data_IF_095012427694
#
_entry.id   IF_095012427694
#
_cell.length_a   1.000
_cell.length_b   1.000
_cell.length_c   1.000
_cell.angle_alpha   90.00
_cell.angle_beta   90.00
_cell.angle_gamma   90.00
#
_symmetry.space_group_name_H-M   'P 1'
#
loop_
_entity.id
_entity.type
_entity.pdbx_description
1 polymer ?
#
# COMPACT_ATOMS: atom_id res chain seq x y z
N UNK A 1 20.76 16.16 -33.87
CA UNK A 1 19.54 16.78 -33.17
C UNK A 1 20.08 15.46 -32.04
N UNK A 2 20.11 16.26 -30.75
CA UNK A 2 19.97 14.94 -29.80
C UNK A 2 18.86 14.93 -29.57
N UNK A 3 18.66 13.35 -29.00
CA UNK A 3 16.96 12.05 -28.73
C UNK A 3 17.10 12.67 -27.51
N UNK A 4 15.75 12.91 -27.25
CA UNK A 4 15.34 13.12 -25.85
C UNK A 4 15.65 11.56 -25.56
N UNK A 5 16.24 12.14 -24.08
CA UNK A 5 16.65 11.22 -22.84
C UNK A 5 15.46 10.28 -23.03
N UNK A 6 16.27 8.66 -22.41
CA UNK A 6 15.04 7.45 -22.16
C UNK A 6 13.97 7.24 -23.36
N UNK A 7 14.13 7.97 -24.65
CA UNK A 7 13.58 7.72 -26.38
C UNK A 7 13.47 5.80 -26.35
N UNK A 8 13.07 5.31 -26.41
CA UNK A 8 13.03 3.74 -27.29
C UNK A 8 13.18 4.22 -28.63
N UNK A 9 14.94 3.37 -28.79
CA UNK A 9 15.44 3.51 -30.14
C UNK A 9 15.62 2.30 -30.44
N UNK A 10 16.30 2.49 -32.08
CA UNK A 10 16.38 0.67 -32.41
C UNK A 10 17.78 -0.02 -31.73
N UNK A 11 18.49 0.78 -30.62
CA UNK A 11 19.17 0.55 -29.89
C UNK A 11 19.24 -0.87 -28.50
N UNK A 12 17.98 -0.57 -28.35
CA UNK A 12 16.89 -0.80 -26.90
C UNK A 12 16.34 -2.40 -27.72
N UNK A 13 16.69 -2.63 -28.57
CA UNK A 13 15.26 -4.02 -29.20
C UNK A 13 16.63 -4.97 -29.64
N UNK A 14 16.92 -5.16 -28.63
CA UNK A 14 17.95 -6.70 -28.22
C UNK A 14 17.55 -7.58 -28.09
N UNK A 15 16.76 -9.10 -29.00
CA UNK A 15 16.62 -9.87 -28.72
C UNK A 15 15.13 -10.39 -28.18
N UNK A 16 13.96 -9.97 -28.64
CA UNK A 16 12.93 -10.04 -28.79
C UNK A 16 12.02 -10.91 -30.07
N UNK A 17 11.44 -11.97 -29.60
CA UNK A 17 9.98 -12.66 -30.07
C UNK A 17 9.15 -12.23 -30.12
N UNK A 18 7.67 -12.14 -31.04
CA UNK A 18 6.53 -11.83 -30.80
C UNK A 18 5.43 -12.72 -30.28
N UNK A 19 4.90 -11.96 -29.84
CA UNK A 19 3.55 -12.79 -28.86
C UNK A 19 2.24 -11.97 -28.97
N UNK A 20 1.04 -11.63 -29.44
CA UNK A 20 0.56 -10.68 -29.01
C UNK A 20 -0.66 -10.82 -27.21
N UNK A 21 -0.54 -10.14 -27.14
CA UNK A 21 -1.24 -10.37 -25.26
C UNK A 21 -1.76 -8.96 -25.56
N UNK A 22 -3.35 -9.05 -25.38
CA UNK A 22 -4.22 -8.57 -25.08
C UNK A 22 -3.95 -7.86 -23.40
N UNK A 23 -3.83 -6.52 -23.47
CA UNK A 23 -2.90 -5.96 -22.05
C UNK A 23 -3.61 -5.38 -21.17
N UNK A 24 -4.53 -4.20 -21.49
CA UNK A 24 -5.32 -3.75 -20.63
C UNK A 24 -6.09 -4.36 -19.99
N UNK A 25 -6.75 -5.56 -20.39
CA UNK A 25 -7.66 -6.94 -19.69
C UNK A 25 -6.62 -7.64 -18.91
N UNK A 26 -5.76 -7.71 -18.97
CA UNK A 26 -4.68 -8.46 -17.90
C UNK A 26 -4.18 -7.25 -16.62
N UNK A 27 -3.92 -6.41 -17.01
CA UNK A 27 -3.98 -5.16 -16.21
C UNK A 27 -5.18 -5.30 -14.71
N UNK A 28 -6.24 -4.86 -15.30
CA UNK A 28 -7.62 -5.01 -14.93
C UNK A 28 -8.04 -5.81 -13.93
N UNK A 29 -7.65 -7.25 -14.52
CA UNK A 29 -7.93 -8.41 -13.62
C UNK A 29 -7.08 -8.85 -12.54
N UNK A 30 -6.27 -8.25 -12.36
CA UNK A 30 -4.74 -8.48 -11.63
C UNK A 30 -5.58 -7.00 -10.29
N UNK A 31 -5.79 -6.07 -10.85
CA UNK A 31 -6.25 -4.95 -9.94
C UNK A 31 -7.77 -5.64 -9.14
N UNK A 32 -8.44 -5.61 -10.10
CA UNK A 32 -10.34 -6.38 -9.80
C UNK A 32 -10.00 -7.28 -8.69
N UNK A 33 -8.96 -8.50 -9.00
CA UNK A 33 -8.70 -9.92 -8.22
C UNK A 33 -7.94 -9.24 -6.77
N UNK A 34 -7.09 -8.18 -6.55
CA UNK A 34 -6.81 -7.30 -5.48
C UNK A 34 -7.95 -7.07 -4.58
N UNK A 35 -8.59 -6.65 -5.22
CA UNK A 35 -9.73 -5.47 -4.65
C UNK A 35 -10.85 -6.69 -4.55
N UNK A 36 -11.28 -7.72 -5.41
CA UNK A 36 -12.13 -8.71 -5.20
C UNK A 36 -11.60 -9.89 -3.97
N UNK A 37 -10.71 -10.25 -4.46
CA UNK A 37 -10.34 -11.32 -3.34
C UNK A 37 -9.95 -10.74 -1.66
N UNK A 38 -9.54 -9.18 -1.48
CA UNK A 38 -9.03 -9.18 -0.53
C UNK A 38 -9.92 -8.32 0.47
N UNK A 39 -10.97 -7.52 -0.38
CA UNK A 39 -12.09 -6.62 0.14
C UNK A 39 -11.12 -5.51 1.12
N UNK A 40 -9.70 -5.52 0.98
CA UNK A 40 -8.95 -4.59 1.66
C UNK A 40 -8.80 -3.45 1.58
N UNK A 41 -9.02 -2.97 0.34
CA UNK A 41 -9.03 -1.44 -0.14
C UNK A 41 -10.50 -1.15 -0.50
N UNK A 42 -11.05 -0.53 -0.19
CA UNK A 42 -12.53 0.90 -0.53
C UNK A 42 -11.37 1.52 -1.60
N UNK A 43 -11.67 1.21 -3.17
CA UNK A 43 -11.24 2.51 -3.65
C UNK A 43 -12.69 3.67 -3.53
N UNK A 44 -12.50 4.81 -2.97
CA UNK A 44 -13.19 5.98 -3.62
C UNK A 44 -12.76 7.25 -4.51
N UNK A 45 -13.39 7.20 -5.34
CA UNK A 45 -13.23 8.51 -6.32
C UNK A 45 -13.31 10.01 -5.57
N UNK A 46 -12.38 10.49 -6.26
CA UNK A 46 -11.97 12.22 -5.57
C UNK A 46 -12.17 12.76 -7.10
N UNK A 47 -12.67 14.10 -6.59
CA UNK A 47 -12.58 14.85 -7.45
C UNK A 47 -11.08 15.72 -7.61
N UNK A 48 -10.71 16.27 -8.50
CA UNK A 48 -9.40 16.70 -9.01
C UNK A 48 -9.57 18.03 -7.67
N UNK A 49 -8.64 18.57 -6.97
CA UNK A 49 -8.33 19.28 -6.51
C UNK A 49 -8.59 19.28 -5.16
N UNK A 50 -9.12 18.24 -4.53
CA UNK A 50 -9.82 17.45 -3.44
C UNK A 50 -9.00 17.36 -2.29
N UNK A 51 -9.21 18.23 -1.35
CA UNK A 51 -8.59 17.98 -0.03
C UNK A 51 -9.15 16.96 0.66
N UNK A 52 -7.98 16.16 1.56
CA UNK A 52 -8.82 14.66 2.08
C UNK A 52 -8.19 15.29 3.48
N UNK A 53 -9.57 15.55 4.35
CA UNK A 53 -9.38 16.03 5.80
C UNK A 53 -10.53 14.67 6.67
N UNK A 54 -9.66 14.01 7.30
CA UNK A 54 -10.18 13.40 8.43
C UNK A 54 -10.66 13.91 9.66
N UNK A 55 -11.76 13.65 10.81
CA UNK A 55 -11.90 14.26 12.04
C UNK A 55 -11.38 13.52 12.58
N UNK A 56 -10.56 13.23 13.93
CA UNK A 56 -10.96 12.21 15.08
C UNK A 56 -11.68 12.57 16.05
N UNK A 57 -12.80 12.19 16.36
CA UNK A 57 -13.71 12.56 17.49
C UNK A 57 -13.48 12.05 19.04
N UNK A 58 -12.87 12.24 19.98
CA UNK A 58 -12.55 11.75 21.21
C UNK A 58 -13.50 12.15 22.72
N UNK A 59 -14.09 11.69 22.81
CA UNK A 59 -15.25 11.85 24.33
C UNK A 59 -14.61 11.26 25.37
N UNK A 60 -14.61 11.99 26.44
CA UNK A 60 -14.38 12.15 27.53
C UNK A 60 -15.68 11.93 28.40
N UNK A 61 -16.14 10.95 28.89
CA UNK A 61 -17.25 10.64 30.03
C UNK A 61 -17.13 11.47 31.21
N UNK A 62 -17.67 11.92 31.98
CA UNK A 62 -17.90 12.80 33.28
C UNK A 62 -18.76 11.71 33.95
N UNK A 63 -18.37 11.58 35.53
CA UNK A 63 -19.27 10.73 36.40
C UNK A 63 -20.64 10.93 36.05
N UNK A 64 -21.33 9.89 35.53
CA UNK A 64 -23.09 9.88 35.15
C UNK A 64 -23.76 9.61 36.52
N UNK A 65 -23.09 9.12 37.44
CA UNK A 65 -23.57 8.81 39.32
C UNK A 65 -23.68 10.24 39.71
N UNK A 66 -25.27 10.61 39.43
CA UNK A 66 -25.08 11.82 40.60
C UNK A 66 -25.93 11.26 41.61
N UNK A 67 -26.26 12.06 42.97
CA UNK A 67 -27.75 11.76 43.13
C UNK A 67 -29.19 12.58 42.72
N UNK A 68 -29.99 11.67 43.53
CA UNK A 68 -31.32 12.79 42.78
C UNK A 68 -31.28 14.02 43.06
N UNK A 69 -32.03 14.53 42.39
CA UNK A 69 -32.01 16.43 41.97
C UNK A 69 -30.46 16.77 41.17
N UNK A 70 -29.48 16.13 41.37
CA UNK A 70 -27.83 16.62 41.31
C UNK A 70 -28.11 17.22 39.77
N UNK A 71 -27.26 18.09 38.86
CA UNK A 71 -26.97 18.08 37.76
C UNK A 71 -26.08 17.07 37.24
N UNK A 72 -26.10 16.68 36.12
CA UNK A 72 -25.74 15.54 35.60
C UNK A 72 -24.51 16.18 34.82
N UNK A 73 -22.61 15.99 35.40
CA UNK A 73 -21.70 17.24 34.82
C UNK A 73 -21.62 16.53 33.05
N UNK A 74 -21.49 17.86 32.66
CA UNK A 74 -21.34 17.77 31.14
C UNK A 74 -19.82 16.79 30.46
N UNK A 75 -20.41 16.02 29.85
CA UNK A 75 -18.91 15.35 29.31
C UNK A 75 -18.18 15.64 27.75
N UNK A 76 -16.91 16.21 28.13
CA UNK A 76 -16.07 16.87 27.08
C UNK A 76 -15.92 15.90 25.34
N UNK A 77 -16.62 16.36 24.66
CA UNK A 77 -16.64 15.94 22.94
C UNK A 77 -15.27 16.63 22.39
N UNK A 78 -14.40 16.07 22.44
CA UNK A 78 -13.60 16.84 21.23
C UNK A 78 -12.80 16.42 19.65
N UNK A 79 -12.94 17.28 19.05
CA UNK A 79 -13.10 16.65 17.86
C UNK A 79 -11.62 17.63 16.96
N UNK A 80 -10.86 16.73 16.24
CA UNK A 80 -9.11 17.31 16.01
C UNK A 80 -9.55 16.90 14.79
N UNK A 81 -8.48 17.56 14.03
CA UNK A 81 -9.00 17.68 12.30
C UNK A 81 -7.36 16.53 12.30
N UNK A 82 -7.46 15.72 11.59
CA UNK A 82 -6.45 14.85 11.52
C UNK A 82 -6.40 15.58 9.44
N UNK A 83 -4.85 16.45 9.65
CA UNK A 83 -4.42 16.55 8.12
C UNK A 83 -3.86 15.36 7.34
N UNK A 84 -4.14 15.21 6.26
CA UNK A 84 -4.16 14.67 5.02
C UNK A 84 -3.33 15.14 4.27
N UNK A 85 -2.69 14.09 3.57
CA UNK A 85 -1.63 14.85 2.47
C UNK A 85 -2.83 14.43 0.99
N UNK A 86 -2.22 16.06 0.29
CA UNK A 86 -3.05 16.46 -1.08
C UNK A 86 -2.76 14.92 -1.80
N UNK A 87 -3.49 14.74 -2.91
CA UNK A 87 -3.92 13.40 -4.13
C UNK A 87 -2.84 14.28 -5.10
N UNK A 88 -1.63 13.72 -4.88
CA UNK A 88 -0.50 13.91 -6.00
C UNK A 88 -0.92 13.34 -7.48
N UNK A 89 -0.40 14.18 -8.60
CA UNK A 89 -0.61 13.10 -9.82
C UNK A 89 0.96 12.53 -10.22
N UNK A 90 0.71 11.30 -10.63
CA UNK A 90 1.66 10.83 -11.18
C UNK A 90 1.90 10.83 -12.65
N UNK A 91 2.79 11.13 -13.13
CA UNK A 91 2.67 11.50 -15.15
C UNK A 91 4.02 11.00 -15.16
N UNK A 92 3.80 10.34 -16.26
CA UNK A 92 4.59 8.74 -16.84
C UNK A 92 4.66 9.26 -18.53
N UNK A 93 5.49 9.35 -19.02
CA UNK A 93 5.33 9.11 -20.91
C UNK A 93 6.92 8.57 -21.78
N UNK A 94 6.22 7.68 -22.28
CA UNK A 94 7.16 6.59 -23.35
C UNK A 94 7.26 7.26 -24.43
N UNK A 95 8.06 7.16 -25.41
CA UNK A 95 8.24 7.39 -27.10
C UNK A 95 9.18 6.41 -27.79
N UNK A 96 8.25 6.22 -28.65
CA UNK A 96 9.12 5.30 -30.06
C UNK A 96 8.83 5.61 -31.20
N UNK A 97 10.46 5.43 -31.52
CA UNK A 97 10.65 6.19 -33.04
C UNK A 97 9.76 5.55 -34.06
N UNK A 98 10.28 5.94 -35.64
CA UNK A 98 9.99 5.48 -36.79
C UNK A 98 10.84 4.52 -36.85
N UNK A 99 11.83 5.14 -37.09
CA UNK A 99 12.96 4.10 -37.48
C UNK A 99 12.90 2.66 -36.71
N UNK A 100 12.86 2.64 -35.25
CA UNK A 100 12.38 1.62 -34.33
C UNK A 100 11.59 0.88 -34.78
N UNK A 101 10.06 1.28 -35.61
CA UNK A 101 9.01 0.76 -35.58
C UNK A 101 9.32 -0.21 -37.06
N UNK A 102 9.66 0.70 -38.18
CA UNK A 102 10.56 0.51 -39.56
C UNK A 102 11.31 -0.67 -39.72
N UNK A 103 12.18 -0.83 -38.14
CA UNK A 103 13.41 -2.04 -38.18
C UNK A 103 12.49 -3.43 -37.41
N UNK A 104 11.80 -3.16 -36.43
CA UNK A 104 11.57 -4.27 -35.79
C UNK A 104 9.62 -4.52 -35.75
N UNK A 105 9.06 -3.61 -36.66
CA UNK A 105 7.39 -3.65 -36.58
C UNK A 105 6.83 -3.04 -35.51
N UNK A 106 5.63 -2.58 -35.69
CA UNK A 106 4.59 -1.62 -35.00
C UNK A 106 4.39 -2.24 -33.81
N UNK A 107 3.73 -3.82 -34.02
CA UNK A 107 3.45 -4.45 -32.75
C UNK A 107 4.69 -5.07 -31.54
N UNK A 108 5.74 -5.03 -32.28
CA UNK A 108 6.62 -5.41 -31.28
C UNK A 108 7.64 -3.92 -30.67
N UNK A 109 7.40 -3.05 -31.24
CA UNK A 109 8.52 -1.58 -31.19
C UNK A 109 7.01 -0.96 -29.75
N UNK A 110 5.62 -0.84 -30.52
CA UNK A 110 5.06 -0.22 -29.55
C UNK A 110 4.25 -1.03 -28.56
N UNK A 111 3.79 -2.15 -28.63
CA UNK A 111 2.88 -2.83 -27.93
C UNK A 111 3.39 -3.55 -26.89
N UNK A 112 4.42 -4.26 -27.10
CA UNK A 112 5.83 -4.72 -25.88
C UNK A 112 6.33 -3.48 -24.92
N UNK A 113 6.71 -2.10 -25.81
CA UNK A 113 6.82 -1.07 -24.55
C UNK A 113 5.95 -0.32 -24.15
N UNK A 114 4.69 -0.94 -24.79
CA UNK A 114 3.48 -0.52 -24.14
C UNK A 114 3.31 -1.32 -22.53
N UNK A 115 2.91 -2.67 -22.84
CA UNK A 115 2.80 -3.65 -22.20
C UNK A 115 4.10 -3.72 -21.20
N UNK A 116 5.28 -3.61 -21.24
CA UNK A 116 6.53 -2.94 -20.17
C UNK A 116 6.24 -1.91 -19.08
N UNK A 117 5.28 -0.88 -19.54
CA UNK A 117 4.91 0.57 -18.79
C UNK A 117 3.82 -0.10 -18.63
N UNK A 118 3.12 -0.38 -18.58
CA UNK A 118 1.63 -0.62 -17.58
C UNK A 118 2.35 -1.69 -16.53
N UNK A 119 3.00 -3.06 -16.46
CA UNK A 119 3.52 -3.80 -15.72
C UNK A 119 4.32 -3.30 -14.74
N UNK A 120 4.75 -2.42 -15.12
CA UNK A 120 5.82 -1.38 -14.19
C UNK A 120 4.70 0.20 -13.32
N UNK A 121 3.85 0.25 -14.25
CA UNK A 121 2.85 0.98 -13.40
C UNK A 121 1.73 0.10 -12.57
N UNK A 122 1.78 -0.98 -12.63
CA UNK A 122 1.01 -1.87 -11.66
C UNK A 122 2.03 -2.25 -10.82
N UNK A 123 3.08 -2.61 -10.63
CA UNK A 123 3.93 -2.83 -9.90
C UNK A 123 4.00 -1.22 -8.49
N UNK A 124 4.04 -0.09 -9.04
CA UNK A 124 4.03 0.71 -8.57
C UNK A 124 3.22 0.95 -7.72
N UNK A 125 1.83 0.74 -8.35
CA UNK A 125 0.71 0.99 -7.35
C UNK A 125 0.61 -0.41 -6.52
N UNK A 126 1.18 -1.63 -6.22
CA UNK A 126 1.22 -2.30 -5.13
C UNK A 126 2.85 -2.42 -4.11
N UNK A 127 3.52 -1.84 -4.72
CA UNK A 127 5.07 -1.52 -4.08
C UNK A 127 4.13 -0.55 -2.70
N UNK A 128 3.96 0.42 -3.42
CA UNK A 128 3.17 1.96 -2.81
C UNK A 128 1.96 1.09 -1.57
N UNK A 129 1.48 0.58 -1.73
CA UNK A 129 0.52 -0.36 -1.16
C UNK A 129 1.04 -0.75 -0.15
N UNK A 130 2.16 -2.04 -0.30
CA UNK A 130 2.68 -2.79 0.53
C UNK A 130 3.57 -1.92 1.43
N UNK A 131 4.09 -0.98 1.07
CA UNK A 131 4.69 0.30 1.74
C UNK A 131 3.76 0.33 3.22
N UNK A 132 2.69 1.09 2.49
CA UNK A 132 2.13 2.22 3.08
C UNK A 132 1.39 0.53 4.66
N UNK A 133 1.13 -0.65 4.12
CA UNK A 133 1.11 -1.70 4.75
C UNK A 133 1.93 -2.07 5.67
N UNK A 134 3.38 -1.77 5.13
CA UNK A 134 4.07 -1.81 6.75
C UNK A 134 4.59 -0.64 7.47
N UNK A 135 3.77 0.50 7.46
CA UNK A 135 3.32 1.67 8.69
C UNK A 135 2.53 1.10 9.31
N UNK A 136 2.13 0.23 9.77
CA UNK A 136 1.51 -0.42 11.11
C UNK A 136 2.38 -0.56 12.08
N UNK A 137 1.85 0.19 13.10
CA UNK A 137 2.37 0.57 14.55
C UNK A 137 2.08 -0.89 15.60
N UNK A 138 1.58 -1.83 15.28
CA UNK A 138 1.72 -3.18 16.12
C UNK A 138 2.87 -3.72 15.69
N UNK A 139 3.94 -3.90 16.48
CA UNK A 139 5.28 -4.47 15.95
C UNK A 139 5.74 -5.84 17.03
N UNK A 140 5.91 -6.65 16.86
CA UNK A 140 6.71 -7.61 17.80
C UNK A 140 7.74 -8.63 16.45
N UNK A 141 8.63 -9.11 16.96
CA UNK A 141 9.44 -10.10 16.38
C UNK A 141 9.23 -11.51 17.41
N UNK A 142 8.88 -12.82 16.63
CA UNK A 142 8.74 -14.38 16.91
C UNK A 142 9.33 -14.88 16.30
N UNK A 143 10.15 -16.05 17.14
CA UNK A 143 10.68 -17.19 16.88
C UNK A 143 10.83 -18.01 15.45
N UNK A 144 9.58 -18.06 15.55
CA UNK A 144 8.61 -18.96 14.34
C UNK A 144 7.74 -18.40 13.92
N UNK A 145 7.51 -19.00 12.02
CA UNK A 145 6.75 -18.21 11.08
C UNK A 145 5.59 -18.46 11.61
N UNK A 146 5.21 -19.84 12.42
CA UNK A 146 3.42 -20.13 13.07
C UNK A 146 3.20 -18.78 13.89
N UNK A 147 4.12 -18.84 14.90
CA UNK A 147 4.23 -17.77 16.06
C UNK A 147 3.78 -16.32 15.79
N UNK A 148 5.00 -15.88 15.13
CA UNK A 148 4.95 -14.91 14.23
C UNK A 148 3.45 -14.13 13.27
N UNK A 149 2.79 -15.27 12.69
CA UNK A 149 1.33 -14.94 12.62
C UNK A 149 0.02 -15.57 13.22
N UNK A 150 0.10 -15.77 14.03
CA UNK A 150 -0.81 -16.05 14.77
C UNK A 150 -0.46 -14.95 15.89
N UNK A 151 0.67 -14.18 16.37
CA UNK A 151 0.68 -13.24 17.10
C UNK A 151 0.37 -11.74 16.44
N UNK A 152 0.76 -11.43 15.18
CA UNK A 152 0.17 -10.61 14.53
C UNK A 152 -1.30 -10.35 14.49
N UNK A 153 -2.24 -11.41 13.75
CA UNK A 153 -3.67 -11.63 14.29
C UNK A 153 -4.10 -11.39 15.65
N UNK A 154 -3.46 -11.63 16.57
CA UNK A 154 -3.92 -11.35 18.17
C UNK A 154 -3.64 -9.86 17.90
N UNK A 155 -2.44 -9.59 18.16
CA UNK A 155 -2.61 -8.07 18.48
C UNK A 155 -3.72 -7.15 17.61
N UNK A 156 -3.69 -7.37 16.32
CA UNK A 156 -4.92 -6.82 15.67
C UNK A 156 -6.33 -6.93 16.55
N UNK A 157 -6.46 -7.66 16.69
CA UNK A 157 -7.73 -8.77 17.47
C UNK A 157 -7.80 -7.79 18.83
N UNK A 158 -6.71 -8.03 19.68
CA UNK A 158 -6.67 -7.16 20.99
C UNK A 158 -6.80 -5.80 20.50
N UNK A 159 -6.48 -5.13 20.13
CA UNK A 159 -6.10 -3.58 19.69
C UNK A 159 -7.56 -2.99 19.78
N UNK A 160 -8.81 -3.75 18.53
CA UNK A 160 -9.80 -3.41 18.01
C UNK A 160 -10.84 -3.87 19.54
N UNK A 161 -10.49 -4.68 20.40
CA UNK A 161 -11.31 -4.71 21.05
C UNK A 161 -10.68 -3.79 22.40
N UNK A 162 -9.73 -3.82 22.41
CA UNK A 162 -9.21 -2.26 23.54
C UNK A 162 -9.85 -1.01 23.32
N UNK A 163 -10.32 -1.17 21.85
CA UNK A 163 -10.55 -0.05 21.00
C UNK A 163 -12.76 0.15 21.24
N UNK A 164 -12.99 -1.06 21.64
CA UNK A 164 -14.40 -1.50 21.51
C UNK A 164 -14.85 -1.21 20.25
N UNK A 165 -14.31 -1.37 19.41
CA UNK A 165 -14.64 -1.21 17.45
C UNK A 165 -14.63 -2.63 17.56
N UNK A 166 -15.53 -3.01 16.33
CA UNK A 166 -15.65 -4.03 15.61
C UNK A 166 -14.28 -4.16 14.05
N UNK A 167 -14.15 -5.35 13.79
CA UNK A 167 -13.04 -5.28 12.80
C UNK A 167 -13.79 -5.96 11.63
N UNK A 168 -13.47 -6.48 10.49
CA UNK A 168 -13.98 -6.92 9.43
C UNK A 168 -12.85 -8.34 9.32
N UNK A 169 -12.79 -8.86 8.17
CA UNK A 169 -11.68 -10.47 8.40
C UNK A 169 -10.39 -9.45 8.08
N UNK A 170 -9.49 -10.26 8.91
CA UNK A 170 -7.69 -10.28 8.99
C UNK A 170 -7.33 -10.67 7.81
N UNK A 171 -6.65 -9.90 7.01
CA UNK A 171 -5.97 -10.36 6.01
C UNK A 171 -4.31 -10.49 6.43
N UNK A 172 -3.76 -11.72 6.45
CA UNK A 172 -2.02 -11.83 6.44
C UNK A 172 -1.38 -11.43 5.23
N UNK A 173 -0.22 -10.93 5.29
CA UNK A 173 0.85 -10.83 4.09
C UNK A 173 2.05 -11.65 4.49
N UNK A 174 2.41 -12.54 3.76
CA UNK A 174 3.41 -13.48 4.33
C UNK A 174 4.13 -13.56 3.01
N UNK A 175 6.09 -13.57 3.18
CA UNK A 175 6.67 -13.62 2.22
C UNK A 175 6.85 -15.13 1.82
N UNK A 176 7.00 -15.34 0.15
CA UNK A 176 6.96 -16.86 -0.57
C UNK A 176 7.73 -17.44 0.04
N UNK A 177 9.17 -17.03 0.34
CA UNK A 177 9.98 -17.70 1.06
C UNK A 177 10.15 -18.51 2.47
N UNK A 178 9.49 -17.36 3.37
CA UNK A 178 8.84 -18.03 5.00
C UNK A 178 7.96 -19.01 5.05
N UNK A 179 6.83 -18.69 3.67
CA UNK A 179 5.72 -20.16 3.77
C UNK A 179 6.67 -21.48 2.91
N UNK A 180 7.24 -21.14 1.76
CA UNK A 180 7.90 -22.58 1.40
C UNK A 180 8.83 -23.06 2.21
N UNK A 181 10.12 -22.42 3.49
CA UNK A 181 10.57 -23.01 4.25
C UNK A 181 9.75 -23.14 5.04
N UNK A 182 8.33 -22.97 5.97
CA UNK A 182 7.28 -23.80 6.51
C UNK A 182 6.80 -24.35 6.22
N UNK A 183 6.39 -25.30 4.52
CA UNK A 183 5.93 -25.83 4.13
C UNK A 183 6.87 -26.85 3.33
N UNK A 184 8.11 -26.65 3.60
CA UNK A 184 8.95 -27.58 3.65
C UNK A 184 9.01 -28.82 4.64
N UNK A 185 8.26 -28.05 5.72
CA UNK A 185 8.22 -29.27 7.10
C UNK A 185 6.60 -29.39 6.99
N UNK A 186 6.07 -29.24 6.77
CA UNK A 186 4.05 -29.28 6.57
C UNK A 186 3.45 -29.83 5.46
N UNK A 187 2.83 -30.72 5.48
CA UNK A 187 1.86 -31.43 4.70
C UNK A 187 0.62 -30.35 4.01
N UNK A 188 1.28 -28.98 4.06
CA UNK A 188 -0.13 -28.04 3.56
C UNK A 188 0.02 -27.60 2.10
N UNK A 189 -1.40 -27.63 1.75
CA UNK A 189 -1.43 -27.26 0.10
C UNK A 189 -2.28 -25.69 -0.11
N UNK A 190 -1.39 -24.98 -0.78
CA UNK A 190 -1.57 -23.50 -1.54
C UNK A 190 -2.59 -23.91 -2.30
N UNK A 191 -4.05 -22.88 -2.35
CA UNK A 191 -4.78 -22.23 -3.10
C UNK A 191 -4.48 -21.16 -3.94
N UNK A 192 -4.48 -21.34 -5.30
CA UNK A 192 -4.37 -20.02 -6.37
C UNK A 192 -6.23 -19.80 -6.63
N UNK A 193 -5.98 -17.82 -6.65
CA UNK A 193 -6.69 -17.88 -7.52
C UNK A 193 -6.74 -16.36 -8.37
N UNK A 194 -6.86 -16.42 -9.25
CA UNK A 194 -6.28 -15.24 -10.43
C UNK A 194 -5.00 -14.50 -10.15
N UNK A 195 -4.24 -16.19 -10.09
CA UNK A 195 -2.88 -15.78 -10.06
C UNK A 195 -2.09 -15.44 -8.74
N UNK A 196 -2.94 -15.23 -8.13
CA UNK A 196 -2.26 -14.77 -6.73
C UNK A 196 -2.75 -16.23 -5.62
N UNK A 197 -1.22 -16.67 -5.06
CA UNK A 197 -1.09 -17.52 -3.91
C UNK A 197 -1.92 -17.22 -2.33
N UNK A 198 -2.81 -17.99 -2.09
CA UNK A 198 -3.41 -18.00 -0.61
C UNK A 198 -3.44 -19.17 0.42
N UNK A 199 -3.49 -18.79 1.47
CA UNK A 199 -4.07 -20.09 2.58
C UNK A 199 -5.42 -19.64 3.48
N UNK A 200 -6.26 -20.40 3.07
CA UNK A 200 -7.60 -19.93 4.00
C UNK A 200 -7.52 -20.61 5.42
N UNK A 201 -8.26 -19.65 6.56
CA UNK A 201 -8.01 -20.06 7.67
C UNK A 201 -6.96 -20.31 8.42
N UNK A 202 -5.85 -20.09 8.24
CA UNK A 202 -4.57 -19.88 8.19
C UNK A 202 -4.16 -19.40 9.75
N UNK A 203 -3.70 -20.30 10.80
CA UNK A 203 -3.32 -19.47 11.84
C UNK A 203 -4.12 -18.35 12.75
N UNK A 204 -5.54 -18.39 12.59
CA UNK A 204 -6.37 -17.50 12.96
C UNK A 204 -6.34 -15.99 11.96
N UNK A 205 -6.34 -15.79 10.66
CA UNK A 205 -6.14 -15.41 9.54
C UNK A 205 -7.21 -16.36 8.69
N UNK A 206 -8.34 -15.43 8.46
CA UNK A 206 -9.24 -15.76 7.64
C UNK A 206 -8.19 -16.19 6.34
N UNK A 207 -7.68 -15.26 5.92
CA UNK A 207 -7.23 -15.69 4.38
C UNK A 207 -5.51 -14.45 4.88
N UNK A 208 -4.58 -15.78 4.20
CA UNK A 208 -3.33 -15.40 4.10
C UNK A 208 -2.76 -15.11 3.24
N UNK A 209 -2.24 -13.91 2.40
CA UNK A 209 -1.63 -13.60 0.87
C UNK A 209 -0.19 -14.09 0.94
N UNK A 210 0.25 -14.91 -0.02
CA UNK A 210 1.42 -15.18 -0.27
C UNK A 210 2.45 -14.39 -1.50
N UNK A 211 3.28 -13.32 -1.01
CA UNK A 211 3.76 -12.51 -2.14
C UNK A 211 4.99 -12.20 -1.35
N UNK A 212 5.70 -12.14 -2.87
CA UNK A 212 7.28 -11.52 -2.58
C UNK A 212 7.60 -9.89 -3.00
N UNK A 213 6.63 -9.63 -2.18
CA UNK A 213 6.35 -7.93 -2.53
C UNK A 213 6.69 -7.51 -0.91
N UNK A 214 6.72 -7.92 -0.15
CA UNK A 214 6.96 -7.98 1.51
C UNK A 214 8.27 -8.87 1.33
N UNK A 215 9.78 -7.97 2.31
CA UNK A 215 10.34 -8.61 2.64
C UNK A 215 10.80 -9.99 3.50
N UNK A 216 11.37 -10.97 3.05
CA UNK A 216 11.68 -12.48 4.08
C UNK A 216 11.48 -11.53 5.52
N UNK A 217 10.94 -12.80 6.37
CA UNK A 217 10.69 -12.77 7.50
C UNK A 217 10.36 -11.67 8.21
N UNK A 218 9.28 -11.13 7.58
CA UNK A 218 8.38 -9.82 7.80
C UNK A 218 6.64 -10.74 7.55
N UNK A 219 6.15 -10.23 8.37
CA UNK A 219 4.26 -10.55 8.23
C UNK A 219 3.14 -9.53 8.45
N UNK A 220 2.78 -9.06 7.90
CA UNK A 220 1.45 -7.79 7.78
C UNK A 220 -0.03 -8.69 8.10
N UNK A 221 -0.58 -8.29 9.32
CA UNK A 221 -1.66 -8.50 9.26
C UNK A 221 -2.69 -7.07 9.11
N UNK A 222 -3.72 -7.32 8.52
CA UNK A 222 -4.42 -5.75 8.27
C UNK A 222 -6.03 -6.18 8.77
N UNK A 223 -6.96 -5.49 8.92
CA UNK A 223 -8.24 -5.70 8.77
C UNK A 223 -8.68 -5.21 7.18
N UNK A 224 -9.71 -5.68 7.26
CA UNK A 224 -10.05 -5.78 5.48
C UNK A 224 -10.66 -4.20 4.78
N UNK A 225 -11.34 -3.96 5.63
CA UNK A 225 -12.29 -2.61 5.92
C UNK A 225 -10.90 -1.61 6.17
N UNK A 226 -9.80 -1.34 7.04
CA UNK A 226 -9.40 -0.34 7.50
C UNK A 226 -8.30 0.37 6.81
N UNK A 227 -8.29 0.29 5.16
CA UNK A 227 -7.94 0.95 4.25
C UNK A 227 -8.55 1.03 3.18
N UNK A 228 -8.51 2.67 3.19
CA UNK A 228 -9.39 2.96 1.97
C UNK A 228 -7.87 3.73 1.07
N UNK A 229 -8.58 3.25 -0.37
CA UNK A 229 -7.87 3.87 -1.82
C UNK A 229 -8.69 5.04 -2.03
N UNK A 230 -7.97 6.23 -1.93
CA UNK A 230 -8.28 7.62 -2.37
C UNK A 230 -7.57 8.04 -3.95
N UNK A 231 -8.54 7.65 -5.08
CA UNK A 231 -8.14 8.16 -6.61
C UNK A 231 -8.65 9.21 -7.28
N UNK A 232 -8.00 9.65 -8.03
CA UNK A 232 -8.85 10.91 -9.37
C UNK A 232 -8.61 10.48 -10.43
N UNK A 233 -10.27 10.01 -10.90
CA UNK A 233 -10.67 9.44 -12.58
C UNK A 233 -9.70 10.27 -13.50
N UNK A 234 -8.36 9.61 -14.26
CA UNK A 234 -8.08 10.51 -15.55
C UNK A 234 -8.89 11.19 -16.45
N UNK A 235 -10.27 10.19 -16.69
CA UNK A 235 -10.77 10.69 -17.79
C UNK A 235 -12.38 11.69 -17.01
N UNK A 236 -11.70 12.34 -15.76
CA UNK A 236 -12.80 12.94 -15.17
C UNK A 236 -13.40 14.61 -16.46
N UNK A 237 -14.16 15.34 -16.16
CA UNK A 237 -14.40 16.12 -17.01
C UNK A 237 -13.52 17.21 -16.94
N UNK A 238 -12.77 18.06 -15.48
CA UNK A 238 -12.09 18.74 -15.54
C UNK A 238 -10.47 18.21 -16.46
N UNK A 239 -10.51 17.45 -16.30
CA UNK A 239 -9.16 17.22 -17.18
C UNK A 239 -9.38 17.22 -18.75
N UNK A 240 -10.44 16.99 -19.34
CA UNK A 240 -11.50 17.17 -20.46
C UNK A 240 -11.19 18.44 -21.12
N UNK A 241 -11.54 19.53 -20.26
CA UNK A 241 -11.58 21.10 -20.64
C UNK A 241 -10.13 21.96 -20.76
N UNK A 242 -8.71 20.81 -20.42
CA UNK A 242 -7.88 20.98 -19.89
C UNK A 242 -7.27 20.56 -21.91
N UNK A 243 -8.25 20.06 -22.30
CA UNK A 243 -7.25 19.36 -23.64
C UNK A 243 -7.09 17.84 -23.67
N UNK A 244 -6.98 17.49 -22.48
CA UNK A 244 -6.11 15.92 -22.27
C UNK A 244 -7.56 14.93 -21.92
N UNK A 245 -7.14 14.09 -22.83
CA UNK A 245 -8.44 13.03 -23.29
C UNK A 245 -7.52 11.71 -22.58
N UNK A 246 -7.90 11.08 -21.23
CA UNK A 246 -7.19 10.18 -21.05
C UNK A 246 -8.64 8.94 -21.47
N UNK A 247 -8.06 7.71 -21.84
CA UNK A 247 -8.98 6.47 -21.81
C UNK A 247 -8.60 5.85 -20.41
N UNK A 248 -10.00 4.81 -19.87
CA UNK A 248 -9.22 4.33 -18.36
C UNK A 248 -9.63 2.97 -18.95
N UNK A 249 -9.31 1.86 -18.47
CA UNK A 249 -9.73 1.27 -18.67
C UNK A 249 -11.43 0.82 -17.79
N UNK A 250 -12.33 -0.22 -18.41
CA UNK A 250 -13.66 -0.63 -18.20
C UNK A 250 -13.91 -1.33 -16.79
N UNK A 251 -13.00 -1.02 -15.95
CA UNK A 251 -12.88 -2.09 -14.67
C UNK A 251 -13.49 -0.56 -13.33
N UNK A 252 -14.23 -1.67 -12.21
CA UNK A 252 -14.70 -0.79 -11.54
C UNK A 252 -13.91 0.38 -10.59
N UNK A 253 -12.30 0.57 -11.10
CA UNK A 253 -11.44 1.77 -10.60
C UNK A 253 -10.58 1.98 -12.32
N UNK A 254 -10.89 3.45 -12.56
CA UNK A 254 -10.44 3.92 -13.81
C UNK A 254 -9.02 4.11 -13.15
N UNK A 255 -7.98 3.91 -12.08
CA UNK A 255 -6.94 4.39 -11.65
C UNK A 255 -5.91 4.59 -11.98
N UNK A 256 -5.37 4.48 -14.02
CA UNK A 256 -4.86 4.57 -14.36
C UNK A 256 -5.28 4.88 -16.02
N UNK A 257 -5.08 6.19 -16.34
CA UNK A 257 -4.84 6.96 -17.59
C UNK A 257 -4.53 6.60 -18.42
N UNK A 258 -4.14 6.12 -19.74
CA UNK A 258 -3.53 6.36 -21.49
C UNK A 258 -4.25 7.06 -21.93
N UNK A 259 -3.26 7.46 -22.72
CA UNK A 259 -3.83 8.74 -24.22
C UNK A 259 -2.13 8.44 -24.74
N UNK A 260 -2.42 8.24 -26.29
CA UNK A 260 -1.51 7.97 -27.66
C UNK A 260 -1.58 8.70 -28.13
N UNK A 261 -0.63 9.77 -28.55
CA UNK A 261 -0.40 10.73 -29.51
C UNK A 261 0.84 10.63 -30.59
N UNK A 262 0.68 10.87 -31.56
CA UNK A 262 1.81 10.90 -32.98
C UNK A 262 2.60 12.61 -32.91
N UNK A 263 4.16 12.26 -32.47
CA UNK A 263 4.63 14.05 -32.25
C UNK A 263 5.14 13.80 -33.96
N UNK A 264 4.56 14.39 -35.08
CA UNK A 264 4.88 14.75 -36.19
C UNK A 264 6.11 15.60 -36.45
N UNK A 265 7.05 16.63 -35.29
CA UNK A 265 8.24 17.07 -35.30
C UNK A 265 9.37 16.30 -34.93
N UNK A 266 8.86 14.92 -34.33
CA UNK A 266 10.23 13.94 -34.00
C UNK A 266 9.49 12.64 -34.78
N UNK A 267 8.58 12.78 -35.32
CA UNK A 267 8.34 11.88 -36.15
C UNK A 267 8.63 10.66 -35.26
N UNK A 268 7.82 10.17 -34.04
CA UNK A 268 7.54 9.49 -32.80
C UNK A 268 6.33 8.95 -32.72
N UNK A 269 6.06 8.15 -32.28
CA UNK A 269 4.98 7.93 -31.34
C UNK A 269 4.79 8.00 -29.93
N UNK A 270 3.96 8.18 -28.92
CA UNK A 270 4.18 8.97 -27.91
C UNK A 270 2.94 8.22 -26.82
N UNK A 271 3.25 7.43 -25.44
CA UNK A 271 2.14 7.25 -24.91
C UNK A 271 2.56 7.76 -23.52
N UNK A 272 1.30 8.27 -23.02
CA UNK A 272 1.47 8.82 -22.01
C UNK A 272 0.50 8.15 -20.84
N UNK A 273 0.96 8.24 -19.58
CA UNK A 273 -0.12 7.30 -18.53
C UNK A 273 -0.40 9.02 -17.44
N UNK A 274 -1.42 8.57 -16.82
CA UNK A 274 -1.67 9.51 -15.60
C UNK A 274 -2.21 8.47 -14.13
N UNK A 275 -2.24 9.08 -13.40
CA UNK A 275 -2.19 8.14 -11.92
C UNK A 275 -2.34 9.23 -11.28
N UNK A 276 -3.19 9.46 -10.08
CA UNK A 276 -3.41 9.98 -8.73
C UNK A 276 -3.93 9.07 -7.73
N UNK A 277 -3.11 8.56 -6.75
CA UNK A 277 -3.58 7.98 -5.58
C UNK A 277 -3.38 8.37 -4.40
N UNK A 278 -3.81 7.86 -3.41
CA UNK A 278 -3.34 8.08 -1.75
C UNK A 278 -3.93 6.96 -1.13
N UNK A 279 -3.55 6.01 -0.75
CA UNK A 279 -3.58 5.35 0.86
C UNK A 279 -3.92 6.14 2.06
N UNK A 280 -4.85 5.30 2.86
CA UNK A 280 -5.14 5.78 4.26
C UNK A 280 -5.67 4.69 4.80
N UNK A 281 -5.39 4.54 5.89
CA UNK A 281 -5.65 3.86 7.35
C UNK A 281 -6.89 4.22 8.50
N UNK A 282 -7.92 4.49 8.07
CA UNK A 282 -9.03 4.44 9.84
C UNK A 282 -7.99 4.66 11.17
N UNK A 283 -7.47 3.38 11.13
CA UNK A 283 -6.80 2.55 12.17
C UNK A 283 -5.67 2.28 11.57
N UNK A 284 -4.62 3.06 11.83
CA UNK A 284 -3.03 2.77 11.36
C UNK A 284 -2.58 2.04 12.58
N UNK A 285 -2.76 2.48 13.59
CA UNK A 285 -2.42 1.76 14.90
C UNK A 285 -3.09 0.27 15.38
N UNK A 286 -4.15 -0.50 14.30
CA UNK A 286 -4.91 -1.47 14.54
C UNK A 286 -4.16 -2.29 13.26
N UNK A 287 -3.26 -1.96 12.66
CA UNK A 287 -2.60 -2.44 11.91
C UNK A 287 -0.73 -3.10 12.06
N UNK A 288 -0.73 -4.72 12.14
CA UNK A 288 0.30 -5.32 12.40
C UNK A 288 1.66 -5.37 11.50
N UNK A 289 2.97 -5.26 11.75
CA UNK A 289 3.73 -5.76 11.22
C UNK A 289 4.43 -6.41 11.85
N UNK A 290 4.86 -7.69 12.06
CA UNK A 290 5.94 -8.76 13.28
C UNK A 290 6.39 -9.10 12.14
N UNK A 291 8.03 -9.29 12.79
CA UNK A 291 9.12 -10.35 12.12
C UNK A 291 9.43 -11.54 12.97
N UNK A 292 9.76 -12.50 11.79
CA UNK A 292 10.16 -13.41 12.25
C UNK A 292 11.38 -13.50 12.92
N UNK A 293 11.76 -14.03 13.65
CA UNK A 293 13.65 -13.38 14.60
C UNK A 293 13.33 -13.11 16.14
N UNK A 294 14.28 -13.27 16.81
CA UNK A 294 14.35 -12.06 18.02
C UNK A 294 14.27 -10.44 17.63
N UNK A 295 14.08 -10.01 18.73
CA UNK A 295 14.21 -8.58 18.33
C UNK A 295 14.87 -7.87 20.19
N UNK A 296 15.82 -6.87 19.81
CA UNK A 296 16.28 -6.06 21.12
C UNK A 296 15.88 -4.41 20.77
N UNK A 297 15.97 -3.59 21.74
CA UNK A 297 16.00 -2.24 21.83
C UNK A 297 17.03 -1.60 22.19
N UNK A 298 17.35 -0.72 21.86
CA UNK A 298 18.39 0.38 22.20
C UNK A 298 17.84 1.60 22.12
N UNK A 299 18.41 2.43 23.43
CA UNK A 299 17.43 3.50 23.59
C UNK A 299 18.62 4.54 23.25
N UNK A 300 17.36 5.91 22.33
CA UNK A 300 18.13 6.88 21.34
C UNK A 300 18.53 7.73 22.18
N UNK A 301 20.10 8.45 21.87
CA UNK A 301 20.18 9.48 22.57
C UNK A 301 19.41 10.67 21.84
N UNK A 302 18.41 11.40 22.64
CA UNK A 302 17.59 12.27 21.58
C UNK A 302 18.27 13.76 21.17
N UNK A 303 19.34 13.63 21.59
CA UNK A 303 20.07 15.01 21.15
C UNK A 303 20.11 15.45 19.46
N UNK A 304 19.97 14.68 18.55
CA UNK A 304 20.14 14.99 17.62
C UNK A 304 18.51 14.74 16.51
N UNK A 305 18.24 15.64 15.58
CA UNK A 305 17.10 15.31 14.85
C UNK A 305 17.23 14.37 13.91
N UNK A 306 16.12 13.74 14.03
CA UNK A 306 15.99 11.96 13.25
C UNK A 306 16.15 12.39 12.09
N UNK A 307 16.53 11.57 10.97
CA UNK A 307 15.69 11.59 9.66
C UNK A 307 14.65 10.34 9.46
N UNK A 308 13.14 11.03 9.07
CA UNK A 308 12.19 10.02 9.75
C UNK A 308 12.42 9.03 8.33
N UNK A 309 12.94 9.12 7.52
CA UNK A 309 13.31 8.30 6.60
C UNK A 309 13.73 6.94 6.60
N UNK A 310 14.86 6.94 7.36
CA UNK A 310 15.90 5.89 7.62
C UNK A 310 15.66 5.15 9.21
N UNK A 311 15.03 5.37 10.28
CA UNK A 311 14.62 5.07 11.10
C UNK A 311 13.32 5.11 12.04
N UNK A 312 12.76 4.19 12.76
CA UNK A 312 11.49 3.93 13.06
C UNK A 312 12.23 3.73 14.73
N UNK A 313 11.22 4.79 15.30
CA UNK A 313 11.12 4.96 16.71
C UNK A 313 10.13 3.83 17.31
N UNK A 314 10.53 3.82 18.69
CA UNK A 314 9.73 2.94 19.60
C UNK A 314 9.38 3.73 20.71
N UNK A 315 8.93 3.77 21.23
CA UNK A 315 8.15 4.37 22.97
C UNK A 315 8.28 3.18 23.65
N UNK A 316 8.07 3.26 25.33
CA UNK A 316 7.68 1.84 26.05
C UNK A 316 6.41 2.29 26.68
N UNK A 317 5.72 1.17 27.14
CA UNK A 317 4.48 2.43 27.87
C UNK A 317 4.46 1.35 29.51
N UNK A 318 3.72 1.84 30.01
CA UNK A 318 3.67 1.38 31.32
C UNK A 318 3.89 0.14 32.02
N UNK A 319 3.85 -1.14 31.04
CA UNK A 319 3.45 -1.94 31.15
C UNK A 319 4.59 -2.98 30.29
N UNK A 320 6.35 -2.03 30.17
CA UNK A 320 7.67 -2.49 29.44
C UNK A 320 7.24 -2.57 28.03
N UNK A 321 5.87 -2.45 27.20
CA UNK A 321 6.03 -3.08 26.02
C UNK A 321 6.31 -1.80 25.24
N UNK A 322 7.17 -2.32 24.10
CA UNK A 322 7.42 -1.23 23.36
C UNK A 322 6.57 -1.22 21.69
N UNK A 323 6.34 -0.11 21.12
CA UNK A 323 5.00 0.31 20.34
C UNK A 323 5.97 1.12 19.43
N UNK A 324 5.68 0.91 18.49
CA UNK A 324 5.96 1.91 17.42
C UNK A 324 5.74 3.62 17.60
N UNK A 325 6.26 4.49 17.60
CA UNK A 325 5.71 5.85 17.48
C UNK A 325 5.63 6.75 15.85
N UNK A 326 4.46 7.34 15.88
CA UNK A 326 4.28 8.20 14.64
C UNK A 326 5.28 9.76 14.58
N UNK A 327 5.99 9.48 15.70
CA UNK A 327 6.56 11.39 16.49
C UNK A 327 7.79 11.33 15.02
N UNK A 328 7.88 12.14 14.54
CA UNK A 328 8.86 12.54 13.05
C UNK A 328 10.49 13.66 14.51
N UNK A 329 9.30 14.02 15.17
CA UNK A 329 10.79 15.04 15.94
C UNK A 329 10.50 14.48 17.45
N UNK A 330 11.85 14.45 17.74
CA UNK A 330 11.68 14.10 19.59
C UNK A 330 10.80 15.20 20.52
N UNK A 331 10.19 14.67 21.38
CA UNK A 331 9.38 15.18 22.16
C UNK A 331 9.83 15.10 23.55
N UNK A 332 9.64 16.33 24.20
CA UNK A 332 10.14 17.03 25.57
C UNK A 332 9.68 15.42 26.73
N UNK A 333 10.72 14.73 27.44
CA UNK A 333 10.00 13.72 28.56
C UNK A 333 9.52 12.63 27.76
N UNK A 334 9.87 12.47 26.62
CA UNK A 334 9.89 11.29 26.14
C UNK A 334 11.46 10.40 25.77
N UNK A 335 11.35 8.89 25.80
CA UNK A 335 12.45 8.20 25.59
C UNK A 335 12.14 7.12 24.56
N UNK A 336 13.02 7.36 23.30
CA UNK A 336 12.82 6.63 22.20
C UNK A 336 13.89 5.41 22.31
N UNK A 337 13.37 4.76 21.39
CA UNK A 337 14.08 3.40 20.95
C UNK A 337 14.32 2.98 20.11
N UNK A 338 15.49 2.51 18.70
CA UNK A 338 15.57 1.58 17.87
C UNK A 338 15.84 0.30 18.38
N UNK A 339 14.74 -0.13 17.04
CA UNK A 339 14.49 -1.63 16.99
C UNK A 339 15.90 -2.48 16.37
N UNK A 340 15.95 -3.59 16.49
CA UNK A 340 17.21 -4.51 16.01
C UNK A 340 16.16 -5.95 16.14
N UNK A 341 16.47 -6.50 14.56
CA UNK A 341 15.80 -8.21 14.69
C UNK A 341 16.97 -8.66 14.37
N UNK A 342 17.03 -9.67 14.79
CA UNK A 342 18.09 -10.90 14.37
C UNK A 342 17.59 -12.00 14.46
N UNK A 343 17.25 -12.45 12.61
CA UNK A 343 17.05 -13.57 12.37
C UNK A 343 16.87 -14.82 13.31
N UNK A 344 16.03 -15.76 13.12
CA UNK A 344 15.92 -16.85 14.40
C UNK A 344 17.30 -18.14 13.59
#
# INVERSE_FOLDING_TARGET
MAVIDNTTTTTRFEGMFIKEIDFISRFQRNWDALIEILGIMNPVRKAPGSRLVASKATITLQNGTVAEGDEVPLSLAKVEPVAFADLTLQKYRKAVTAEAVTKYGANTAVQKTDDALLNELQGKVLDEFYDFAQEGTLTGAYSTFQMAVSMAVAKVKDKFKKMRRDYSNIVVFVNTLDVGEYLGSASISIQTANGMEYLKNFLGAETAIITSEIPAGHVLAIPADNIVLYYIDPADGDYKELGLDYTTGNGETNLIGIHKEGNYGRVMGETHALMGMKLWAEYIDGMANVDIGTESFTAVETTTGKNPANEKWYEKDANNEYFRTTDTTPATGKTYYTRTVTAG
#
